data_IF_665688241964
#
_entry.id   IF_665688241964
#
_cell.length_a   1.000
_cell.length_b   1.000
_cell.length_c   1.000
_cell.angle_alpha   90.00
_cell.angle_beta   90.00
_cell.angle_gamma   90.00
#
_symmetry.space_group_name_H-M   'P 1'
#
loop_
_entity.id
_entity.type
_entity.pdbx_description
1 polymer ?
#
# COMPACT_ATOMS: atom_id res chain seq x y z
N UNK A 1 -24.90 -8.47 4.49
CA UNK A 1 -24.87 -7.64 3.04
C UNK A 1 -24.36 -8.24 1.48
N UNK A 2 -25.35 -7.95 0.72
CA UNK A 2 -24.64 -8.29 -0.41
C UNK A 2 -23.93 -7.21 -1.27
N UNK A 3 -22.50 -7.32 -1.66
CA UNK A 3 -22.16 -6.83 -2.08
C UNK A 3 -22.49 -6.03 -3.84
N UNK A 4 -22.74 -4.70 -4.31
CA UNK A 4 -22.88 -4.56 -5.50
C UNK A 4 -22.13 -5.19 -6.56
N UNK A 5 -22.77 -5.48 -7.85
CA UNK A 5 -21.84 -6.10 -8.47
C UNK A 5 -20.70 -5.78 -9.02
N UNK A 6 -19.14 -6.41 -9.22
CA UNK A 6 -17.82 -5.73 -9.22
C UNK A 6 -17.71 -5.17 -7.75
N UNK A 7 -18.19 -5.30 -6.81
CA UNK A 7 -17.78 -4.55 -5.46
C UNK A 7 -16.85 -5.38 -4.57
N UNK A 8 -15.27 -5.28 -4.43
CA UNK A 8 -14.85 -6.10 -3.87
C UNK A 8 -14.17 -5.63 -2.94
N UNK A 9 -13.69 -6.60 -1.37
CA UNK A 9 -12.96 -6.14 -0.38
C UNK A 9 -11.99 -5.62 -0.66
N UNK A 10 -11.45 -4.04 -0.62
CA UNK A 10 -10.29 -3.56 -0.40
C UNK A 10 -9.41 -3.64 0.65
N UNK A 11 -9.97 -3.56 2.04
CA UNK A 11 -9.09 -3.94 2.73
C UNK A 11 -10.05 -3.99 4.28
N UNK A 12 -9.64 -5.05 4.96
CA UNK A 12 -10.53 -5.27 5.97
C UNK A 12 -9.20 -5.22 7.70
N UNK A 13 -10.08 -4.10 8.63
CA UNK A 13 -9.32 -3.90 9.86
C UNK A 13 -10.20 -4.18 10.76
N UNK A 14 -9.73 -4.47 11.67
CA UNK A 14 -10.31 -5.07 12.90
C UNK A 14 -10.36 -4.16 14.00
N UNK A 15 -11.26 -3.65 14.37
CA UNK A 15 -11.36 -2.80 15.74
C UNK A 15 -12.16 -2.95 16.62
N UNK A 16 -11.77 -2.96 18.19
CA UNK A 16 -12.35 -3.16 19.07
C UNK A 16 -13.76 -2.15 19.65
N UNK A 17 -13.49 -0.57 19.08
CA UNK A 17 -14.02 0.44 19.32
C UNK A 17 -13.60 1.55 18.02
N UNK A 18 -14.72 2.84 17.98
CA UNK A 18 -14.00 3.61 17.39
C UNK A 18 -12.88 4.90 18.10
N UNK A 19 -12.52 4.59 19.25
CA UNK A 19 -11.48 5.48 20.10
C UNK A 19 -10.23 4.81 19.90
N UNK A 20 -9.81 3.67 18.97
CA UNK A 20 -9.00 2.59 19.07
C UNK A 20 -7.75 3.65 18.41
N UNK A 21 -8.30 4.47 16.98
CA UNK A 21 -7.15 5.77 16.37
C UNK A 21 -7.98 6.71 16.33
N UNK A 22 -7.80 8.03 15.94
CA UNK A 22 -7.96 9.07 15.85
C UNK A 22 -8.97 9.29 14.81
N UNK A 23 -7.95 8.62 13.10
CA UNK A 23 -8.32 7.98 12.32
C UNK A 23 -8.51 7.55 10.98
N UNK A 24 -8.86 7.06 10.60
CA UNK A 24 -8.68 6.54 9.19
C UNK A 24 -8.73 6.99 7.88
N UNK A 25 -7.63 6.61 7.50
CA UNK A 25 -6.90 7.17 5.97
C UNK A 25 -7.21 5.92 4.95
N UNK A 26 -7.81 6.83 4.04
CA UNK A 26 -8.02 5.49 2.97
C UNK A 26 -7.29 6.36 1.84
N UNK A 27 -6.81 5.20 0.58
CA UNK A 27 -6.21 5.68 -0.41
C UNK A 27 -7.02 4.86 -1.71
N UNK A 28 -6.87 5.86 -2.77
CA UNK A 28 -7.31 5.39 -4.05
C UNK A 28 -6.44 5.07 -5.10
N UNK A 29 -7.14 4.42 -6.00
CA UNK A 29 -5.68 3.89 -7.72
C UNK A 29 -5.59 5.12 -8.23
N UNK A 30 -6.42 6.40 -8.40
CA UNK A 30 -6.05 7.81 -8.68
C UNK A 30 -5.04 8.45 -8.02
N UNK A 31 -4.64 8.18 -6.91
CA UNK A 31 -3.70 8.69 -5.82
C UNK A 31 -4.53 9.64 -5.26
N UNK A 32 -5.58 9.28 -4.93
CA UNK A 32 -6.39 10.71 -3.42
C UNK A 32 -6.26 9.81 -2.44
N UNK A 33 -5.90 10.69 -1.75
CA UNK A 33 -6.03 10.16 0.01
C UNK A 33 -7.28 11.08 0.87
N UNK A 34 -7.59 10.66 1.72
CA UNK A 34 -7.94 10.99 2.93
C UNK A 34 -8.60 10.48 3.99
N UNK A 35 -8.15 11.67 5.03
CA UNK A 35 -8.31 11.15 6.48
C UNK A 35 -9.88 11.85 6.59
N UNK A 36 -10.29 10.65 7.78
CA UNK A 36 -11.28 10.97 8.50
C UNK A 36 -11.58 10.41 10.02
N UNK A 37 -12.05 11.31 10.97
CA UNK A 37 -12.14 10.75 12.05
C UNK A 37 -12.61 9.37 11.90
N UNK A 38 -12.54 8.58 13.28
CA UNK A 38 -12.83 7.12 13.04
C UNK A 38 -13.85 6.97 13.83
N UNK A 39 -14.44 7.99 14.35
CA UNK A 39 -15.77 8.19 15.36
C UNK A 39 -17.18 8.60 14.16
N UNK A 40 -16.60 9.13 13.16
CA UNK A 40 -17.57 9.40 12.09
C UNK A 40 -17.69 7.58 11.53
N UNK A 41 -17.26 6.96 11.42
CA UNK A 41 -17.70 5.45 11.56
C UNK A 41 -18.88 4.87 12.48
N UNK A 42 -18.36 5.04 13.55
CA UNK A 42 -20.11 4.66 14.51
C UNK A 42 -20.95 4.89 14.34
N UNK A 43 -21.43 4.09 13.60
CA UNK A 43 -22.94 3.92 12.96
C UNK A 43 -24.16 3.00 13.29
N UNK A 44 -25.00 2.93 14.01
CA UNK A 44 -25.97 2.05 13.80
C UNK A 44 -26.63 1.34 12.80
N UNK A 45 -26.31 1.92 11.41
CA UNK A 45 -26.60 1.38 10.32
C UNK A 45 -26.33 -0.02 9.42
N UNK A 46 -27.01 -1.13 9.92
CA UNK A 46 -26.98 -2.20 8.99
C UNK A 46 -26.27 -1.78 7.74
N UNK A 47 -26.78 -1.51 6.55
CA UNK A 47 -26.58 -0.80 5.64
C UNK A 47 -25.52 -0.22 4.82
N UNK A 48 -24.02 -0.40 5.92
CA UNK A 48 -23.13 0.25 5.37
C UNK A 48 -22.65 1.67 5.12
N UNK A 49 -21.58 2.61 5.46
CA UNK A 49 -21.25 3.81 5.45
C UNK A 49 -20.50 4.13 4.22
N UNK A 50 -20.82 5.35 3.64
CA UNK A 50 -20.00 5.94 2.23
C UNK A 50 -18.85 6.39 3.21
N UNK A 51 -17.28 5.77 2.73
CA UNK A 51 -16.40 6.00 3.30
C UNK A 51 -15.38 6.98 2.55
N UNK A 52 -15.60 7.11 1.20
CA UNK A 52 -15.00 8.02 0.27
C UNK A 52 -16.13 8.41 -1.19
N UNK A 53 -16.17 9.33 -1.46
CA UNK A 53 -16.43 9.45 -2.99
C UNK A 53 -15.70 9.20 -4.15
N UNK A 54 -15.71 8.27 -4.55
CA UNK A 54 -15.26 8.29 -5.74
C UNK A 54 -15.33 8.66 -6.96
N UNK A 55 -14.34 9.39 -7.74
CA UNK A 55 -14.73 9.56 -9.08
C UNK A 55 -14.69 8.34 -10.19
N UNK A 56 -15.33 8.64 -11.06
CA UNK A 56 -15.51 7.45 -12.19
C UNK A 56 -13.46 6.52 -12.50
N UNK A 57 -13.97 5.58 -12.75
CA UNK A 57 -13.08 4.83 -12.77
C UNK A 57 -12.02 4.82 -11.82
N UNK A 58 -12.42 5.46 -10.52
CA UNK A 58 -11.28 5.25 -9.26
C UNK A 58 -11.67 4.10 -8.13
N UNK A 59 -10.98 3.44 -7.68
CA UNK A 59 -11.31 2.46 -6.49
C UNK A 59 -10.19 2.96 -5.31
N UNK A 60 -11.33 2.38 -3.86
CA UNK A 60 -10.50 2.32 -2.85
C UNK A 60 -9.08 0.80 -3.16
N UNK A 61 -7.57 1.55 -3.17
CA UNK A 61 -6.40 0.62 -3.02
C UNK A 61 -6.46 0.39 -0.94
N UNK A 62 -6.20 1.24 -0.68
CA UNK A 62 -5.76 0.74 1.09
C UNK A 62 -6.62 1.77 2.31
N UNK A 63 -6.94 0.96 3.01
CA UNK A 63 -7.38 1.98 4.36
C UNK A 63 -6.14 1.67 5.87
N UNK A 64 -5.90 2.60 6.41
CA UNK A 64 -5.33 2.39 7.78
C UNK A 64 -5.44 3.19 8.94
N UNK A 65 -5.77 2.55 9.87
CA UNK A 65 -6.12 3.35 11.26
C UNK A 65 -5.24 3.85 10.98
N UNK A 66 -4.51 5.87 11.83
CA UNK A 66 -3.53 6.67 12.09
C UNK A 66 -3.85 7.53 13.18
N UNK A 67 -2.84 7.75 13.69
CA UNK A 67 -2.74 9.01 14.44
C UNK A 67 -1.60 9.74 13.43
N UNK A 68 -2.06 11.43 14.01
CA UNK A 68 -1.21 12.43 13.83
C UNK A 68 0.21 12.31 13.17
N UNK A 69 0.68 11.57 14.19
CA UNK A 69 2.39 11.27 13.89
C UNK A 69 2.65 10.34 13.11
N UNK A 70 1.96 9.05 12.72
CA UNK A 70 2.22 8.57 11.64
C UNK A 70 2.56 8.63 10.49
N UNK A 71 3.44 8.25 9.87
CA UNK A 71 3.41 8.42 8.31
C UNK A 71 2.72 7.77 7.34
N UNK A 72 2.62 8.30 6.07
CA UNK A 72 2.07 7.06 5.03
C UNK A 72 3.38 7.01 3.80
N UNK A 73 3.66 5.89 3.43
CA UNK A 73 4.10 5.43 2.26
C UNK A 73 3.26 5.19 1.11
N UNK A 74 3.35 5.80 0.25
CA UNK A 74 2.55 5.74 -1.17
C UNK A 74 3.50 4.72 -2.31
N UNK A 75 3.18 3.88 -2.96
CA UNK A 75 3.94 3.03 -3.35
C UNK A 75 3.02 3.18 -4.89
N UNK A 76 3.67 3.09 -6.41
CA UNK A 76 2.57 3.54 -7.62
C UNK A 76 3.23 1.89 -8.27
N UNK A 77 2.80 1.20 -8.87
CA UNK A 77 3.12 0.39 -10.24
C UNK A 77 3.84 0.34 -10.88
N UNK A 78 4.45 1.72 -11.30
CA UNK A 78 5.60 1.89 -11.89
C UNK A 78 7.36 1.79 -10.93
N UNK A 79 6.68 1.87 -9.52
CA UNK A 79 7.98 1.85 -9.41
C UNK A 79 8.39 2.92 -8.54
N UNK A 80 7.34 4.12 -8.40
CA UNK A 80 7.40 5.27 -7.66
C UNK A 80 6.91 5.15 -5.81
N UNK A 81 7.31 6.54 -5.48
CA UNK A 81 7.01 6.14 -4.18
C UNK A 81 7.11 7.59 -3.29
N UNK A 82 5.91 7.74 -2.38
CA UNK A 82 5.78 9.25 -1.64
C UNK A 82 5.85 8.62 -0.60
N UNK A 83 6.60 9.28 0.57
CA UNK A 83 6.70 9.12 2.31
C UNK A 83 6.17 10.77 2.48
N UNK A 84 5.01 10.90 3.41
CA UNK A 84 4.71 11.85 4.10
C UNK A 84 3.89 11.82 5.26
N UNK A 85 4.03 13.40 6.68
CA UNK A 85 3.46 12.75 7.90
C UNK A 85 1.78 12.71 7.37
N UNK A 86 1.12 11.98 8.62
CA UNK A 86 -0.53 12.26 8.16
C UNK A 86 -0.85 13.08 9.47
N UNK A 87 -0.25 14.27 9.69
CA UNK A 87 -0.34 15.38 10.74
C UNK A 87 -1.71 16.09 9.89
N UNK A 88 -2.09 17.02 10.47
CA UNK A 88 -3.56 17.64 10.25
C UNK A 88 -3.05 18.91 9.46
N UNK A 89 -1.68 19.39 9.30
CA UNK A 89 -1.16 20.50 8.43
C UNK A 89 -1.30 19.61 6.79
N UNK A 90 -0.57 18.75 6.90
CA UNK A 90 -0.68 17.88 5.54
C UNK A 90 -1.68 17.13 5.05
N UNK A 91 -2.66 16.69 5.70
CA UNK A 91 -3.40 15.67 5.87
C UNK A 91 -4.54 16.14 6.88
N UNK A 92 -5.23 17.38 6.21
CA UNK A 92 -6.22 17.55 7.61
C UNK A 92 -7.14 16.77 7.35
N UNK A 93 -8.23 16.28 8.45
CA UNK A 93 -9.60 15.49 8.74
C UNK A 93 -10.74 16.11 7.69
N UNK A 94 -11.53 15.29 6.92
CA UNK A 94 -12.73 15.74 6.42
C UNK A 94 -13.87 14.21 6.62
N UNK A 95 -14.60 14.97 6.28
CA UNK A 95 -15.63 14.49 6.22
C UNK A 95 -16.03 12.90 5.76
N UNK A 96 -17.05 11.86 5.61
CA UNK A 96 -16.91 10.35 5.20
C UNK A 96 -17.52 10.88 3.64
N UNK A 97 -18.32 11.91 3.32
CA UNK A 97 -19.03 12.08 1.99
C UNK A 97 -17.81 12.77 0.92
N UNK A 98 -16.71 12.94 0.99
CA UNK A 98 -16.03 13.50 -0.03
C UNK A 98 -14.90 13.05 -0.58
N UNK A 99 -14.26 13.69 -1.84
CA UNK A 99 -13.54 12.81 -2.11
C UNK A 99 -11.87 12.60 -1.77
N UNK A 100 -11.44 13.03 -0.89
CA UNK A 100 -9.85 13.35 -0.27
C UNK A 100 -9.11 14.33 -1.16
N UNK A 101 -8.34 14.09 -0.99
CA UNK A 101 -7.12 15.21 -1.64
C UNK A 101 -5.70 14.38 -2.46
N UNK A 102 -4.62 15.39 -3.37
CA UNK A 102 -4.10 13.95 -3.94
C UNK A 102 -2.88 13.82 -2.75
N UNK A 103 -2.87 12.71 -2.36
CA UNK A 103 -1.21 11.95 -2.09
C UNK A 103 -0.03 11.61 -2.87
N UNK A 104 -0.26 11.67 -4.34
CA UNK A 104 0.91 11.11 -5.08
C UNK A 104 0.06 11.50 -6.49
N UNK A 105 0.75 12.22 -7.25
CA UNK A 105 0.46 12.57 -8.74
C UNK A 105 1.27 11.00 -9.36
N UNK A 106 0.91 10.82 -10.41
CA UNK A 106 1.16 9.77 -11.55
C UNK A 106 1.68 10.42 -13.14
N UNK A 107 2.86 9.22 -13.73
CA UNK A 107 2.34 9.78 -15.19
C UNK A 107 1.76 9.37 -15.83
N UNK A 108 1.39 8.81 -17.42
CA UNK A 108 0.73 8.05 -17.81
C UNK A 108 1.02 6.73 -18.01
N UNK A 109 -0.21 5.73 -17.55
CA UNK A 109 0.03 4.61 -17.70
C UNK A 109 0.04 3.98 -15.87
N UNK A 110 0.84 5.31 -14.87
CA UNK A 110 1.20 4.54 -14.00
C UNK A 110 -0.09 4.86 -12.78
N UNK A 111 -0.33 4.08 -11.50
CA UNK A 111 -1.29 4.61 -10.80
C UNK A 111 -0.78 4.00 -9.58
N UNK A 112 -1.69 4.12 -7.98
CA UNK A 112 -1.01 3.90 -6.47
C UNK A 112 -1.03 2.18 -6.33
N UNK A 113 0.07 1.64 -6.18
CA UNK A 113 -0.25 0.11 -5.74
C UNK A 113 -0.88 -0.47 -4.60
N UNK A 114 -0.31 0.73 -3.68
CA UNK A 114 -0.81 0.59 -1.91
C UNK A 114 -0.38 2.18 -1.36
N UNK A 115 -0.86 2.20 -0.21
CA UNK A 115 -0.57 2.85 1.13
C UNK A 115 0.16 2.25 2.00
N UNK A 116 0.62 2.12 2.45
CA UNK A 116 1.19 1.36 3.91
C UNK A 116 1.53 2.44 5.06
N UNK A 117 0.72 2.59 6.15
CA UNK A 117 1.19 3.40 7.55
C UNK A 117 2.60 3.47 8.10
N UNK A 118 3.35 3.58 8.42
CA UNK A 118 4.52 3.80 9.15
C UNK A 118 4.51 4.34 10.76
N UNK A 119 4.18 3.56 11.65
CA UNK A 119 4.10 4.17 12.66
C UNK A 119 5.44 5.17 13.23
N UNK A 120 5.23 6.49 13.91
CA UNK A 120 6.15 7.10 13.94
C UNK A 120 7.22 6.51 15.04
N UNK A 121 7.07 5.25 16.15
CA UNK A 121 7.87 4.80 17.20
C UNK A 121 8.10 3.61 16.74
N UNK A 122 7.74 2.74 15.16
CA UNK A 122 8.36 1.82 15.00
C UNK A 122 9.87 1.78 14.20
N UNK A 123 10.56 1.02 14.27
CA UNK A 123 11.89 1.18 13.82
C UNK A 123 12.41 -0.02 13.21
N UNK A 124 13.36 0.11 12.54
CA UNK A 124 14.29 -0.97 11.65
C UNK A 124 13.54 -1.53 10.62
N UNK A 125 12.25 -0.64 10.06
CA UNK A 125 11.54 -1.50 8.76
C UNK A 125 12.19 -1.13 7.78
N UNK A 126 11.56 -1.97 6.58
CA UNK A 126 11.80 -2.16 5.19
C UNK A 126 10.86 -2.18 4.73
N UNK A 127 11.12 -1.56 3.07
CA UNK A 127 10.11 -1.80 2.41
C UNK A 127 10.26 -3.00 1.16
N UNK A 128 9.67 -4.17 1.08
CA UNK A 128 9.76 -4.97 0.13
C UNK A 128 8.97 -4.49 -0.91
N UNK A 129 9.88 -4.75 -1.84
CA UNK A 129 8.83 -4.81 -3.57
C UNK A 129 9.16 -6.07 -4.34
N UNK A 130 7.50 -6.53 -4.77
CA UNK A 130 7.97 -7.70 -6.03
C UNK A 130 6.99 -7.16 -7.18
N UNK A 131 7.62 -8.01 -8.01
CA UNK A 131 7.55 -7.31 -9.77
C UNK A 131 6.28 -8.32 -10.05
N UNK A 132 5.41 -9.01 -11.05
CA UNK A 132 4.86 -9.83 -11.64
C UNK A 132 5.76 -10.83 -12.51
N UNK A 133 6.55 -10.36 -12.59
CA UNK A 133 8.32 -11.04 -13.60
C UNK A 133 8.94 -12.09 -12.07
N UNK A 134 8.47 -12.09 -11.09
CA UNK A 134 8.96 -12.60 -9.79
C UNK A 134 10.48 -12.18 -9.45
N UNK A 135 10.03 -11.06 -9.59
CA UNK A 135 11.96 -10.31 -9.07
C UNK A 135 11.27 -9.49 -7.78
N UNK A 136 11.97 -9.50 -6.83
CA UNK A 136 12.15 -9.16 -5.34
C UNK A 136 13.06 -8.90 -4.53
N UNK A 137 13.04 -7.12 -3.80
CA UNK A 137 14.11 -7.05 -3.01
C UNK A 137 13.24 -6.29 -1.74
N UNK A 138 13.77 -6.24 -0.72
CA UNK A 138 13.75 -5.20 0.45
C UNK A 138 14.86 -3.86 0.37
N UNK A 139 14.28 -2.66 0.99
CA UNK A 139 15.13 -1.40 0.90
C UNK A 139 15.50 -0.66 2.20
N UNK A 140 15.83 -0.26 3.02
CA UNK A 140 15.60 0.31 4.44
C UNK A 140 14.48 1.58 4.16
N UNK A 141 13.71 1.79 5.20
CA UNK A 141 12.34 2.72 4.65
C UNK A 141 13.54 3.90 4.90
N UNK A 142 14.24 4.30 5.69
CA UNK A 142 15.37 5.38 5.51
C UNK A 142 15.42 6.20 4.56
N UNK A 143 15.99 5.03 3.52
CA UNK A 143 16.43 5.53 2.20
C UNK A 143 14.77 6.44 1.60
N UNK A 144 13.62 6.16 1.40
CA UNK A 144 12.53 6.83 1.43
C UNK A 144 12.59 8.06 2.57
N UNK A 145 13.01 8.81 1.75
CA UNK A 145 12.81 10.34 2.84
C UNK A 145 11.60 11.08 2.77
N UNK A 146 11.23 11.61 4.01
CA UNK A 146 9.97 12.60 3.50
C UNK A 146 10.03 13.46 2.91
N UNK A 147 8.62 13.73 1.70
CA UNK A 147 8.24 14.56 1.07
C UNK A 147 7.26 15.24 1.09
N UNK A 148 6.93 16.44 0.36
CA UNK A 148 5.44 16.80 0.35
C UNK A 148 5.23 16.57 -0.58
N UNK A 149 3.62 15.75 0.18
CA UNK A 149 1.98 15.33 -0.93
C UNK A 149 2.17 15.48 -2.09
N UNK A 150 1.80 15.19 -2.80
CA UNK A 150 0.79 15.56 -4.46
C UNK A 150 2.08 15.45 -5.27
N UNK A 151 3.32 15.09 -5.01
CA UNK A 151 4.27 15.29 -5.90
C UNK A 151 4.13 13.62 -6.94
N UNK A 152 5.04 13.45 -7.65
CA UNK A 152 5.30 12.17 -8.39
C UNK A 152 6.28 11.21 -7.69
N UNK A 153 7.29 11.53 -6.30
CA UNK A 153 7.73 10.72 -5.67
C UNK A 153 9.46 10.93 -6.10
N UNK A 154 9.64 9.48 -5.51
CA UNK A 154 10.88 9.31 -5.91
C UNK A 154 10.92 7.90 -6.08
N UNK A 155 11.97 7.26 -6.84
CA UNK A 155 12.02 5.95 -7.25
C UNK A 155 11.73 5.00 -6.09
N UNK A 156 11.10 3.79 -5.74
CA UNK A 156 10.92 2.95 -5.53
C UNK A 156 11.85 1.27 -5.52
N UNK A 157 11.82 1.25 -6.96
CA UNK A 157 12.09 0.42 -7.62
C UNK A 157 12.54 0.65 -9.15
N UNK A 158 13.69 0.54 -9.47
CA UNK A 158 14.39 -0.05 -10.67
C UNK A 158 13.73 -0.83 -12.35
N UNK A 159 12.04 -0.20 -12.42
CA UNK A 159 11.40 -1.51 -13.78
C UNK A 159 11.99 -1.22 -14.46
N UNK A 160 11.87 -2.79 -15.18
CA UNK A 160 12.03 -2.53 -16.49
C UNK A 160 10.99 -3.78 -17.08
N UNK A 161 10.01 -3.40 -17.49
CA UNK A 161 8.43 -3.41 -18.08
C UNK A 161 8.82 -5.14 -18.96
N UNK A 162 9.78 -4.84 -19.65
CA UNK A 162 9.67 -5.85 -20.99
C UNK A 162 10.54 -7.06 -20.29
N UNK A 163 11.14 -6.83 -19.15
CA UNK A 163 11.95 -8.10 -18.90
C UNK A 163 11.59 -8.60 -17.39
N UNK A 164 11.18 -7.86 -16.15
CA UNK A 164 10.78 -8.48 -15.43
C UNK A 164 9.35 -7.34 -14.69
N UNK A 165 8.67 -6.64 -15.75
CA UNK A 165 7.27 -5.79 -16.03
C UNK A 165 7.05 -5.16 -14.45
N UNK A 166 5.83 -5.18 -14.01
CA UNK A 166 5.62 -4.01 -12.76
C UNK A 166 5.54 -4.39 -11.60
N UNK A 167 5.10 -3.75 -10.42
CA UNK A 167 5.13 -3.68 -9.35
C UNK A 167 3.82 -4.73 -8.89
N UNK A 168 3.43 -5.90 -8.50
CA UNK A 168 2.57 -6.39 -7.53
C UNK A 168 2.23 -6.47 -6.31
N UNK A 169 3.49 -6.22 -5.83
CA UNK A 169 3.61 -6.10 -4.47
C UNK A 169 4.76 -4.83 -3.63
N UNK A 170 4.00 -3.97 -2.96
CA UNK A 170 5.12 -3.29 -1.55
C UNK A 170 4.69 -3.27 -0.36
N UNK A 171 5.40 -3.83 0.17
CA UNK A 171 4.64 -4.23 2.32
C UNK A 171 6.07 -3.61 2.74
N UNK A 172 5.11 -2.74 3.57
CA UNK A 172 6.26 -2.62 5.10
C UNK A 172 5.92 -3.73 5.84
N UNK A 173 7.26 -4.00 6.41
CA UNK A 173 8.11 -5.17 6.73
C UNK A 173 8.87 -5.29 7.82
N UNK A 174 9.49 -5.97 8.57
CA UNK A 174 10.45 -5.98 9.45
C UNK A 174 11.35 -7.48 9.18
N UNK A 175 12.17 -7.71 9.29
CA UNK A 175 13.37 -8.95 9.10
C UNK A 175 13.05 -10.44 9.35
N UNK A 176 12.07 -10.24 11.13
CA UNK A 176 11.09 -11.22 11.50
C UNK A 176 9.61 -11.92 10.68
N UNK A 177 9.42 -11.12 9.57
CA UNK A 177 8.19 -11.28 8.75
C UNK A 177 8.40 -12.13 7.79
N UNK A 178 7.38 -13.35 7.18
CA UNK A 178 7.68 -13.50 6.15
C UNK A 178 6.75 -13.12 5.07
N UNK A 179 7.13 -13.69 3.90
CA UNK A 179 5.99 -12.98 2.59
C UNK A 179 5.66 -14.29 2.18
N UNK A 180 4.52 -13.96 1.56
CA UNK A 180 3.45 -15.08 0.62
C UNK A 180 2.97 -14.56 -0.98
N UNK A 181 4.45 -15.76 -1.65
CA UNK A 181 4.14 -14.57 -3.25
C UNK A 181 2.72 -16.01 -3.74
N UNK A 182 1.60 -15.15 -4.52
CA UNK A 182 0.71 -16.13 -4.72
C UNK A 182 0.86 -15.96 -6.35
N UNK A 183 0.96 -17.12 -7.46
CA UNK A 183 1.36 -17.00 -9.04
C UNK A 183 0.01 -17.48 -9.58
N UNK A 184 -0.65 -16.84 -10.84
CA UNK A 184 -1.23 -17.28 -11.85
C UNK A 184 -1.44 -18.35 -11.76
N UNK A 185 -0.77 -19.37 -11.59
CA UNK A 185 -0.98 -20.85 -11.74
C UNK A 185 -1.24 -21.53 -10.07
N UNK A 186 -1.76 -20.55 -9.24
CA UNK A 186 -2.51 -20.84 -8.24
C UNK A 186 -1.31 -21.70 -7.06
N UNK A 187 0.04 -20.94 -7.37
CA UNK A 187 1.05 -22.01 -6.24
C UNK A 187 1.31 -21.02 -5.60
N UNK A 188 1.26 -21.24 -3.98
CA UNK A 188 2.14 -19.97 -2.69
C UNK A 188 3.10 -20.44 -2.33
N UNK A 189 3.81 -19.49 -2.51
CA UNK A 189 5.52 -19.28 -2.18
C UNK A 189 5.95 -18.80 -0.49
N UNK A 190 6.74 -18.86 0.13
CA UNK A 190 6.61 -18.36 1.59
C UNK A 190 8.19 -17.83 1.52
N UNK A 191 8.31 -17.14 2.31
CA UNK A 191 9.63 -16.88 2.17
C UNK A 191 10.10 -16.20 3.04
N UNK A 192 10.71 -15.92 3.95
CA UNK A 192 11.30 -15.01 5.20
C UNK A 192 12.18 -14.18 4.57
N UNK A 193 11.32 -12.68 5.20
CA UNK A 193 11.67 -11.60 4.12
C UNK A 193 13.41 -11.52 5.71
N UNK A 194 14.26 -12.42 6.42
CA UNK A 194 15.55 -11.93 6.48
C UNK A 194 16.28 -12.65 4.86
N UNK A 195 15.97 -13.89 4.28
CA UNK A 195 16.55 -14.49 3.16
C UNK A 195 16.09 -13.26 1.52
N UNK A 196 15.01 -12.40 1.94
CA UNK A 196 14.92 -11.41 0.85
C UNK A 196 16.22 -10.04 0.59
N UNK A 197 16.68 -10.47 -0.52
CA UNK A 197 18.10 -9.34 -0.45
C UNK A 197 17.69 -7.95 -0.41
N UNK A 198 18.74 -7.76 0.48
CA UNK A 198 18.48 -6.13 0.94
C UNK A 198 19.41 -5.60 -0.59
N UNK A 199 18.71 -4.43 -1.07
CA UNK A 199 19.52 -3.36 -1.83
C UNK A 199 18.51 -2.29 -1.96
N UNK A 200 19.55 -1.00 -2.43
CA UNK A 200 19.02 0.24 -2.45
C UNK A 200 17.68 0.35 -3.32
N UNK A 201 17.20 1.50 -3.28
CA UNK A 201 15.54 1.61 -4.26
C UNK A 201 16.00 1.92 -5.42
N UNK A 202 17.02 2.32 -6.06
CA UNK A 202 17.19 2.22 -7.55
C UNK A 202 18.17 0.54 -7.93
N UNK A 203 17.55 0.19 -7.51
CA UNK A 203 18.21 -1.35 -8.19
C UNK A 203 16.74 -2.08 -8.24
N UNK A 204 16.72 -3.11 -9.28
CA UNK A 204 15.58 -3.63 -10.03
C UNK A 204 15.53 -5.24 -9.43
N UNK A 205 16.37 -5.40 -8.00
CA UNK A 205 16.15 -6.55 -7.30
C UNK A 205 16.53 -7.81 -7.50
N UNK A 206 16.43 -8.89 -7.11
CA UNK A 206 16.69 -10.04 -7.23
C UNK A 206 15.85 -11.40 -8.17
N UNK A 207 16.12 -12.29 -7.99
CA UNK A 207 14.79 -13.48 -8.64
C UNK A 207 14.36 -13.87 -7.20
N UNK A 208 13.44 -13.52 -6.94
CA UNK A 208 12.44 -14.17 -5.86
C UNK A 208 11.49 -15.97 -6.02
N UNK A 209 11.42 -15.52 -6.99
CA UNK A 209 10.55 -16.69 -7.40
C UNK A 209 10.56 -17.40 -8.86
N UNK A 210 11.08 -19.00 -9.12
CA UNK A 210 11.17 -19.48 -10.70
C UNK A 210 10.13 -19.87 -10.88
N UNK A 211 9.21 -18.64 -11.69
CA UNK A 211 8.52 -18.75 -12.77
C UNK A 211 8.92 -19.59 -13.83
N UNK A 212 7.62 -20.47 -14.35
CA UNK A 212 7.50 -21.19 -15.78
C UNK A 212 6.95 -20.61 -16.83
N UNK A 213 7.29 -20.93 -17.68
CA UNK A 213 6.70 -20.47 -18.86
C UNK A 213 5.42 -19.48 -19.00
N UNK A 214 4.92 -18.72 -19.12
CA UNK A 214 3.50 -17.73 -19.31
C UNK A 214 3.13 -17.76 -17.72
N UNK A 215 3.84 -18.06 -16.37
CA UNK A 215 3.15 -17.95 -14.79
C UNK A 215 3.91 -16.15 -14.43
N UNK A 216 3.15 -16.09 -13.88
CA UNK A 216 3.75 -14.45 -13.40
C UNK A 216 2.99 -14.45 -12.11
N UNK A 217 3.78 -13.48 -10.75
CA UNK A 217 3.11 -13.49 -9.82
C UNK A 217 1.82 -12.87 -9.84
N UNK A 218 0.90 -13.02 -8.96
CA UNK A 218 -0.13 -11.99 -9.03
C UNK A 218 -0.49 -11.08 -7.64
N UNK A 219 0.24 -11.60 -6.48
CA UNK A 219 0.78 -10.78 -5.25
C UNK A 219 1.64 -11.45 -4.50
N UNK A 220 1.92 -10.87 -3.95
CA UNK A 220 2.73 -11.06 -2.51
C UNK A 220 1.98 -9.75 -1.50
N UNK A 221 1.48 -10.76 -0.41
CA UNK A 221 1.55 -10.44 1.31
C UNK A 221 2.18 -10.74 2.28
N UNK A 222 2.08 -10.25 3.22
CA UNK A 222 2.38 -10.32 4.98
C UNK A 222 1.62 -11.81 4.82
N UNK A 223 2.63 -12.83 5.87
CA UNK A 223 2.11 -13.65 6.62
C UNK A 223 1.56 -13.10 7.69
N UNK A 224 0.15 -14.06 8.25
CA UNK A 224 -0.67 -13.08 9.12
C UNK A 224 -0.26 -14.55 10.71
N UNK A 225 0.70 -15.16 10.44
CA UNK A 225 1.37 -16.23 11.47
C UNK A 225 2.08 -15.20 12.17
N UNK A 226 1.07 -14.45 13.83
CA UNK A 226 1.54 -14.49 14.78
C UNK A 226 1.27 -13.28 15.36
#
# INVERSE_FOLDING_TARGET
MAFKTNETIAQVLSVKNYEVAPYLVISTKSGLVKKTPLIEYDSPRAGGLIAISLKNNDEVVSASLVDGSDELLLVSKKGMAMRFTADDETLRPMGRSTSGVIGMKFRAGDELLTMARINSQDSNLLVFTATDGGYGKKTPIDEYRLQGRGGIGIKAAKIDEDSRGVLVSALVLRDEDEVLAITSAGTVMRTPAAEVRQTGRDSMGVRLVNLADGVHVVSVTKSAEN
#
